data_IF_344715455667
#
_entry.id   IF_344715455667
#
_cell.length_a   1.000
_cell.length_b   1.000
_cell.length_c   1.000
_cell.angle_alpha   90.00
_cell.angle_beta   90.00
_cell.angle_gamma   90.00
#
_symmetry.space_group_name_H-M   'P 1'
#
loop_
_entity.id
_entity.type
_entity.pdbx_description
1 polymer ?
#
# COMPACT_ATOMS: atom_id res chain seq x y z
N UNK A 1 2.01 18.58 -24.12
CA UNK A 1 3.02 17.78 -22.76
C UNK A 1 3.11 18.23 -21.60
N UNK A 2 3.34 19.28 -21.30
CA UNK A 2 4.14 19.92 -19.73
C UNK A 2 3.12 19.60 -18.60
N UNK A 3 1.86 20.30 -19.04
CA UNK A 3 0.81 20.58 -18.38
C UNK A 3 0.08 18.77 -17.73
N UNK A 4 0.42 17.74 -18.96
CA UNK A 4 -0.28 15.82 -18.28
C UNK A 4 0.96 15.73 -17.67
N UNK A 5 2.40 16.12 -17.54
CA UNK A 5 2.92 15.49 -16.70
C UNK A 5 3.16 15.89 -15.51
N UNK A 6 3.37 17.52 -15.36
CA UNK A 6 2.27 18.11 -13.85
C UNK A 6 1.23 17.62 -13.19
N UNK A 7 0.37 17.06 -13.93
CA UNK A 7 -0.46 16.39 -13.24
C UNK A 7 -0.14 15.42 -12.81
N UNK A 8 0.30 14.10 -13.48
CA UNK A 8 0.65 13.12 -13.39
C UNK A 8 1.39 12.99 -11.63
N UNK A 9 2.81 13.72 -11.77
CA UNK A 9 3.62 13.98 -10.81
C UNK A 9 2.85 14.53 -9.65
N UNK A 10 1.85 15.37 -9.60
CA UNK A 10 1.16 16.24 -8.11
C UNK A 10 0.03 14.97 -7.81
N UNK A 11 -0.61 13.78 -8.71
CA UNK A 11 -1.28 12.96 -8.19
C UNK A 11 -0.54 11.50 -7.76
N UNK A 12 0.88 11.23 -8.03
CA UNK A 12 1.81 10.66 -7.34
C UNK A 12 2.20 10.88 -5.93
N UNK A 13 2.59 11.91 -5.92
CA UNK A 13 3.04 12.61 -4.46
C UNK A 13 1.91 12.45 -3.41
N UNK A 14 0.63 12.69 -3.73
CA UNK A 14 -0.58 12.57 -2.82
C UNK A 14 -0.95 11.07 -2.81
N UNK A 15 -0.25 10.42 -3.79
CA UNK A 15 -0.61 8.37 -3.55
C UNK A 15 0.60 8.46 -2.35
N UNK A 16 1.70 8.71 -2.44
CA UNK A 16 2.69 8.28 -1.81
C UNK A 16 2.60 8.49 -0.32
N UNK A 17 1.73 10.05 0.15
CA UNK A 17 1.66 10.75 0.89
C UNK A 17 0.52 9.73 1.54
N UNK A 18 -0.57 9.42 1.05
CA UNK A 18 -1.49 8.26 1.66
C UNK A 18 -1.18 7.06 2.01
N UNK A 19 -0.35 6.78 1.19
CA UNK A 19 0.32 5.43 1.43
C UNK A 19 1.85 5.79 2.98
N UNK A 20 1.59 6.43 3.21
CA UNK A 20 2.83 6.75 4.91
C UNK A 20 4.11 6.60 3.88
N UNK A 21 4.33 7.23 2.37
CA UNK A 21 5.60 6.78 2.10
C UNK A 21 6.24 8.18 1.40
N UNK A 22 7.29 8.73 1.38
CA UNK A 22 7.91 9.60 1.10
C UNK A 22 9.32 9.29 0.48
N UNK A 23 10.01 9.69 -0.58
CA UNK A 23 10.91 9.76 -0.91
C UNK A 23 11.94 10.75 -0.84
N UNK A 24 13.47 10.45 -0.53
CA UNK A 24 14.47 11.11 -0.54
C UNK A 24 15.45 10.81 -2.02
N UNK A 25 16.23 11.79 -2.06
CA UNK A 25 17.45 11.77 -3.01
C UNK A 25 18.39 12.53 -2.16
N UNK A 26 19.82 11.34 -2.01
CA UNK A 26 20.67 11.91 -1.41
C UNK A 26 22.27 12.36 -2.30
N UNK A 27 22.42 13.48 -2.06
CA UNK A 27 23.49 13.71 -2.43
C UNK A 27 24.98 13.99 -1.38
N UNK A 28 25.81 12.55 -1.87
CA UNK A 28 26.74 12.34 -1.27
C UNK A 28 27.88 13.21 -1.19
N UNK A 29 27.94 14.33 -2.05
CA UNK A 29 28.96 15.52 -2.03
C UNK A 29 28.80 16.78 -1.34
N UNK A 30 27.66 16.88 -1.74
CA UNK A 30 27.32 17.61 -0.02
C UNK A 30 26.51 17.60 0.45
N UNK A 31 26.66 16.30 0.88
CA UNK A 31 25.84 15.58 2.13
C UNK A 31 24.45 16.03 3.08
N UNK A 32 23.46 16.03 1.84
CA UNK A 32 22.29 16.35 2.02
C UNK A 32 21.42 15.45 1.53
N UNK A 33 19.93 15.71 2.80
CA UNK A 33 19.42 14.72 1.51
C UNK A 33 18.19 16.11 1.02
N UNK A 34 17.62 15.73 -0.41
CA UNK A 34 16.20 16.26 -0.80
C UNK A 34 14.66 15.29 -0.76
N UNK A 35 14.31 15.74 0.33
CA UNK A 35 13.26 15.61 0.76
C UNK A 35 11.29 15.88 0.09
N UNK A 36 10.96 14.65 0.08
CA UNK A 36 9.12 14.88 -0.31
C UNK A 36 8.68 15.61 0.39
N UNK A 37 7.96 16.24 -0.19
CA UNK A 37 6.66 17.39 0.78
C UNK A 37 5.87 16.03 2.25
N UNK A 38 5.85 15.08 1.70
CA UNK A 38 5.52 13.55 2.80
C UNK A 38 6.66 13.72 3.90
N UNK A 39 7.62 13.95 3.55
CA UNK A 39 9.23 13.54 4.81
C UNK A 39 9.50 14.94 5.22
N UNK A 40 8.91 15.71 4.33
CA UNK A 40 9.31 17.15 5.05
C UNK A 40 8.20 17.51 6.53
N UNK A 41 6.68 17.09 5.79
CA UNK A 41 6.00 17.21 7.01
C UNK A 41 6.29 16.58 8.29
N UNK A 42 6.04 14.98 8.06
CA UNK A 42 6.97 13.93 9.16
C UNK A 42 8.34 14.45 9.80
N UNK A 43 9.63 15.05 9.51
CA UNK A 43 10.23 15.07 10.02
C UNK A 43 10.14 16.94 10.43
N UNK A 44 9.41 17.85 10.28
CA UNK A 44 9.08 19.23 10.32
C UNK A 44 10.00 19.94 9.46
N UNK A 45 10.62 19.93 8.13
CA UNK A 45 11.15 20.77 7.89
C UNK A 45 10.65 21.73 7.24
N UNK A 46 11.62 23.10 7.04
CA UNK A 46 11.17 24.16 6.65
C UNK A 46 11.34 24.24 5.05
N UNK A 47 12.33 23.50 4.59
CA UNK A 47 12.31 23.17 3.07
C UNK A 47 12.75 21.81 3.00
N UNK A 48 12.65 21.51 1.65
CA UNK A 48 13.08 20.24 0.90
C UNK A 48 14.64 19.02 1.24
N UNK A 49 15.47 20.80 1.57
CA UNK A 49 17.09 20.05 2.00
C UNK A 49 16.45 19.37 3.28
N UNK A 50 17.55 18.55 3.66
CA UNK A 50 18.22 18.05 4.86
C UNK A 50 19.58 17.58 5.05
N UNK A 51 20.18 18.03 6.03
CA UNK A 51 21.66 17.78 6.06
C UNK A 51 21.60 16.44 6.68
N UNK A 52 22.86 15.88 6.16
CA UNK A 52 22.84 13.74 6.84
C UNK A 52 22.69 14.09 8.46
N UNK A 53 23.76 15.04 9.72
CA UNK A 53 23.89 15.50 10.43
C UNK A 53 22.42 15.20 11.18
N UNK A 54 21.40 16.21 10.48
CA UNK A 54 20.51 16.87 11.52
C UNK A 54 19.80 15.61 10.84
N UNK A 55 19.33 14.35 10.20
CA UNK A 55 18.77 13.39 10.08
C UNK A 55 19.39 12.48 10.81
N UNK A 56 20.38 12.01 10.92
CA UNK A 56 21.19 11.12 12.24
C UNK A 56 20.96 11.24 13.51
N UNK A 57 20.72 12.59 13.88
CA UNK A 57 20.54 13.22 15.26
C UNK A 57 18.76 12.67 15.61
N UNK A 58 18.07 12.24 14.27
CA UNK A 58 16.32 11.89 14.89
C UNK A 58 16.16 10.57 14.96
N UNK A 59 17.26 9.80 14.52
CA UNK A 59 17.16 8.45 15.02
C UNK A 59 17.95 8.46 16.32
N UNK A 60 16.99 7.23 16.92
CA UNK A 60 16.75 6.82 18.24
C UNK A 60 18.25 6.37 18.68
N UNK A 61 18.83 6.69 19.67
CA UNK A 61 20.50 6.30 20.10
C UNK A 61 20.99 5.04 20.03
N UNK A 62 19.98 4.21 20.71
CA UNK A 62 20.34 2.90 20.81
C UNK A 62 20.81 2.52 19.23
N UNK A 63 20.03 2.79 18.03
CA UNK A 63 20.12 2.63 16.62
C UNK A 63 21.06 3.36 15.80
N UNK A 64 21.32 4.71 15.46
CA UNK A 64 22.63 5.10 15.65
C UNK A 64 23.59 4.74 15.34
N UNK A 65 24.46 4.09 16.21
CA UNK A 65 25.65 3.19 15.52
C UNK A 65 25.47 2.41 14.17
N UNK A 66 24.11 1.68 14.67
CA UNK A 66 23.96 0.79 13.03
C UNK A 66 23.52 1.27 11.98
N UNK A 67 22.98 2.28 12.17
CA UNK A 67 22.49 2.68 10.51
C UNK A 67 23.59 3.45 10.27
N UNK A 68 24.19 4.69 11.00
CA UNK A 68 25.73 5.26 10.61
C UNK A 68 26.47 4.27 9.81
N UNK A 69 26.97 3.24 10.40
CA UNK A 69 27.34 1.50 9.90
C UNK A 69 27.36 1.10 8.44
N UNK A 70 25.61 1.21 8.33
CA UNK A 70 25.38 0.86 6.94
C UNK A 70 25.04 1.45 6.16
N UNK A 71 24.51 3.08 6.53
CA UNK A 71 24.80 4.28 5.60
C UNK A 71 25.94 4.59 5.24
N UNK A 72 27.19 4.49 5.76
CA UNK A 72 28.54 5.09 5.40
C UNK A 72 29.06 3.75 4.20
N UNK A 73 28.04 2.46 4.17
CA UNK A 73 28.42 1.41 3.12
C UNK A 73 27.96 1.51 1.81
N UNK A 74 27.16 2.46 1.77
CA UNK A 74 25.98 2.52 0.33
C UNK A 74 26.69 3.08 -0.69
N UNK A 75 27.94 3.99 -0.33
CA UNK A 75 28.43 4.53 -1.80
C UNK A 75 29.26 3.21 -2.33
N UNK A 76 29.23 2.11 -1.72
CA UNK A 76 30.14 0.73 -1.90
C UNK A 76 29.13 -0.89 -2.20
N UNK A 77 27.78 -0.40 -2.03
CA UNK A 77 26.57 -1.28 -2.35
C UNK A 77 25.70 -0.84 -3.25
N UNK A 78 24.96 -1.73 -3.99
CA UNK A 78 24.14 -1.51 -4.90
C UNK A 78 22.48 -1.82 -3.80
N UNK A 79 22.75 -1.97 -2.55
CA UNK A 79 21.48 -2.67 -1.94
C UNK A 79 21.34 -2.04 -0.29
N UNK A 80 20.60 -0.84 -0.09
CA UNK A 80 20.51 -0.60 1.26
C UNK A 80 19.10 -0.07 1.51
N UNK A 81 19.12 -1.11 2.81
CA UNK A 81 17.50 -1.17 3.28
C UNK A 81 17.51 -1.61 4.88
N UNK A 82 16.97 -0.36 5.41
CA UNK A 82 16.83 -0.38 6.95
C UNK A 82 15.77 -0.33 7.62
N UNK A 83 14.91 -0.87 9.01
CA UNK A 83 13.84 -0.29 9.63
C UNK A 83 14.62 0.49 11.09
N UNK A 84 14.24 1.28 11.66
CA UNK A 84 14.85 1.75 12.79
C UNK A 84 13.42 2.61 12.95
N UNK A 85 14.10 3.35 14.54
CA UNK A 85 12.76 4.59 14.68
C UNK A 85 13.68 5.89 14.78
N UNK A 86 12.76 6.77 14.29
CA UNK A 86 12.97 8.64 14.48
C UNK A 86 11.94 9.00 15.21
N UNK A 87 12.91 10.45 15.76
CA UNK A 87 12.37 11.13 16.41
C UNK A 87 11.66 12.04 15.73
N UNK A 88 10.16 12.29 15.00
CA UNK A 88 9.50 13.02 14.24
C UNK A 88 8.77 14.28 14.84
N UNK A 89 8.36 15.51 14.02
CA UNK A 89 7.62 16.12 14.72
C UNK A 89 5.93 15.72 15.54
N UNK A 90 5.55 14.16 15.27
CA UNK A 90 4.40 13.88 15.72
C UNK A 90 5.06 12.73 16.63
N UNK A 91 6.25 12.67 17.46
CA UNK A 91 6.75 12.01 17.89
C UNK A 91 7.78 10.74 17.39
N UNK A 92 7.77 9.74 18.02
CA UNK A 92 8.57 8.44 17.85
C UNK A 92 7.57 7.90 16.86
N UNK A 93 8.45 7.64 15.49
CA UNK A 93 7.68 6.57 14.56
C UNK A 93 8.83 6.02 14.37
N UNK A 94 8.11 4.49 14.12
CA UNK A 94 9.26 3.93 13.13
C UNK A 94 9.30 3.89 11.78
N UNK A 95 10.27 3.83 11.09
CA UNK A 95 10.27 3.90 9.68
C UNK A 95 11.25 2.54 8.82
N UNK A 96 11.01 2.57 7.77
CA UNK A 96 11.24 1.63 6.69
C UNK A 96 12.18 2.26 5.70
N UNK A 97 13.09 2.48 5.48
CA UNK A 97 13.99 2.87 4.74
C UNK A 97 14.49 2.47 3.61
N UNK A 98 14.63 2.83 2.11
CA UNK A 98 15.19 2.12 0.96
C UNK A 98 15.86 2.24 0.16
N UNK A 99 17.25 2.61 -0.52
CA UNK A 99 17.17 2.92 -1.32
C UNK A 99 17.11 2.11 -3.07
N UNK A 100 16.56 2.09 -4.17
CA UNK A 100 15.97 1.98 -5.05
C UNK A 100 17.01 2.09 -6.65
N UNK A 101 17.64 2.77 -5.99
CA UNK A 101 18.14 3.50 -7.12
C UNK A 101 19.60 4.26 -6.96
N UNK A 102 20.74 4.02 -7.81
CA UNK A 102 22.17 5.05 -7.24
C UNK A 102 22.81 5.19 -8.79
N UNK A 103 23.09 6.96 -8.93
CA UNK A 103 23.51 6.91 -10.05
C UNK A 103 25.53 7.28 -9.79
N UNK A 104 26.25 7.39 -10.58
CA UNK A 104 27.58 8.43 -10.72
C UNK A 104 27.59 9.15 -12.09
N UNK A 105 27.53 10.58 -11.75
CA UNK A 105 27.49 11.48 -12.47
C UNK A 105 28.92 11.46 -13.17
N UNK A 106 28.86 12.11 -14.55
CA UNK A 106 30.17 12.59 -15.45
C UNK A 106 31.40 12.65 -14.03
N UNK A 107 30.96 14.17 -13.18
CA UNK A 107 31.68 14.72 -12.53
C UNK A 107 32.18 13.70 -11.30
N UNK A 108 31.93 12.51 -11.18
CA UNK A 108 32.12 11.76 -10.23
C UNK A 108 31.22 11.64 -9.00
N UNK A 109 30.15 11.97 -9.12
CA UNK A 109 29.65 12.39 -7.19
C UNK A 109 28.54 11.35 -7.28
N UNK A 110 28.15 10.99 -6.46
CA UNK A 110 27.20 9.37 -6.23
C UNK A 110 25.89 10.68 -5.56
N UNK A 111 24.84 9.98 -6.41
CA UNK A 111 23.58 10.15 -6.12
C UNK A 111 22.64 8.91 -5.64
N UNK A 112 22.42 8.78 -4.57
CA UNK A 112 21.11 7.80 -4.55
C UNK A 112 19.63 8.05 -4.39
N UNK A 113 18.93 7.37 -4.89
CA UNK A 113 17.25 7.60 -4.43
C UNK A 113 16.45 6.42 -4.06
N UNK A 114 16.21 7.00 -2.47
CA UNK A 114 15.16 6.00 -2.13
C UNK A 114 14.05 6.39 -1.57
N UNK A 115 13.17 5.89 -0.55
CA UNK A 115 12.04 6.16 -0.22
C UNK A 115 12.25 6.13 1.42
N UNK A 116 11.63 6.45 2.57
CA UNK A 116 10.76 5.92 3.86
C UNK A 116 9.14 5.72 3.48
N UNK A 117 9.14 4.90 4.53
CA UNK A 117 7.29 4.63 4.88
C UNK A 117 7.79 4.46 6.56
N UNK A 118 6.77 5.18 6.87
CA UNK A 118 6.27 5.34 7.95
C UNK A 118 5.76 4.02 8.37
N UNK A 119 5.88 2.91 9.53
CA UNK A 119 5.46 1.49 9.76
C UNK A 119 4.67 1.55 11.17
N UNK A 120 3.86 0.38 11.75
CA UNK A 120 4.14 0.26 13.37
C UNK A 120 5.46 -0.39 13.65
N UNK A 121 5.32 0.40 15.52
CA UNK A 121 6.24 -0.26 15.87
C UNK A 121 6.40 -1.46 16.22
N UNK A 122 7.58 -2.05 15.09
CA UNK A 122 7.78 -3.81 15.99
C UNK A 122 8.41 -3.81 17.35
N UNK A 123 8.50 -3.23 18.24
CA UNK A 123 9.02 -3.65 19.49
C UNK A 123 7.86 -3.58 20.16
N UNK A 124 6.50 -3.00 20.27
CA UNK A 124 5.18 -2.99 21.05
C UNK A 124 5.00 -4.13 20.85
N UNK A 125 4.76 -5.43 19.61
CA UNK A 125 4.31 -6.20 19.89
C UNK A 125 5.29 -7.36 20.38
N UNK A 126 4.79 -8.45 21.19
CA UNK A 126 5.79 -9.69 21.63
C UNK A 126 5.89 -10.40 20.26
N UNK A 127 6.44 -9.80 19.40
CA UNK A 127 6.51 -10.70 18.48
C UNK A 127 7.50 -11.88 18.26
N UNK A 128 7.17 -12.93 17.58
CA UNK A 128 8.07 -13.94 17.17
C UNK A 128 8.83 -13.29 16.03
N UNK A 129 10.01 -14.13 15.65
CA UNK A 129 10.51 -13.52 13.89
C UNK A 129 9.78 -13.57 13.23
N UNK A 130 8.70 -14.89 13.13
CA UNK A 130 7.62 -15.09 12.34
C UNK A 130 6.62 -13.62 11.56
N UNK A 131 6.25 -13.25 12.67
CA UNK A 131 5.73 -11.12 12.83
C UNK A 131 6.29 -10.41 12.15
N UNK A 132 7.90 -10.33 12.34
CA UNK A 132 8.66 -9.56 11.98
C UNK A 132 8.75 -9.70 10.32
N UNK A 133 8.89 -10.93 9.95
CA UNK A 133 8.93 -11.29 8.66
C UNK A 133 7.77 -10.98 7.81
N UNK A 134 6.70 -11.21 8.59
CA UNK A 134 5.49 -10.55 8.08
C UNK A 134 5.71 -9.25 7.47
N UNK A 135 5.95 -8.48 8.41
CA UNK A 135 5.76 -7.21 9.02
C UNK A 135 6.53 -6.62 7.47
N UNK A 136 7.74 -6.85 7.76
CA UNK A 136 8.95 -7.17 6.14
C UNK A 136 7.99 -7.22 5.24
N UNK A 137 7.87 -8.31 4.59
CA UNK A 137 7.17 -8.71 3.70
C UNK A 137 5.82 -7.79 3.24
N UNK A 138 5.09 -7.44 4.03
CA UNK A 138 3.84 -6.99 3.87
C UNK A 138 4.71 -5.10 3.20
N UNK A 139 5.62 -4.87 4.01
CA UNK A 139 6.48 -3.23 3.38
C UNK A 139 6.82 -3.61 1.68
N UNK A 140 7.67 -4.66 2.04
CA UNK A 140 8.57 -5.27 0.61
C UNK A 140 7.62 -4.90 -0.56
N UNK A 141 6.08 -5.91 -0.11
CA UNK A 141 4.95 -5.94 -1.08
C UNK A 141 4.44 -4.70 -1.59
N UNK A 142 4.02 -3.70 -1.05
CA UNK A 142 3.73 -2.34 -1.33
C UNK A 142 5.08 -1.61 -2.34
N UNK A 143 6.13 -1.80 -1.78
CA UNK A 143 7.54 -0.87 -2.62
C UNK A 143 7.72 -1.62 -3.64
N UNK A 144 7.74 -2.63 -3.75
CA UNK A 144 7.92 -3.65 -5.13
C UNK A 144 6.74 -2.98 -5.92
N UNK A 145 5.43 -2.85 -5.65
CA UNK A 145 4.31 -2.51 -6.39
C UNK A 145 4.28 -1.70 -7.10
N UNK A 146 4.69 -0.23 -6.07
CA UNK A 146 5.08 0.66 -6.69
C UNK A 146 5.86 0.85 -8.01
N UNK A 147 7.08 0.04 -7.52
CA UNK A 147 7.88 0.23 -8.61
C UNK A 147 7.54 -0.33 -9.70
N UNK A 148 7.11 -1.71 -9.59
CA UNK A 148 6.60 -2.38 -10.84
C UNK A 148 5.70 -1.50 -11.85
N UNK A 149 4.57 -0.73 -11.17
CA UNK A 149 3.99 0.50 -11.76
C UNK A 149 4.33 1.40 -12.11
N UNK A 150 5.96 1.80 -12.02
CA UNK A 150 6.60 2.67 -12.76
C UNK A 150 7.49 2.26 -13.66
N UNK A 151 7.35 0.89 -13.66
CA UNK A 151 9.03 0.47 -14.81
C UNK A 151 8.24 -0.38 -15.71
N UNK A 152 6.77 -0.54 -15.90
CA UNK A 152 6.19 -1.27 -16.92
C UNK A 152 4.77 -0.13 -17.43
N UNK A 153 4.70 -0.49 -18.80
CA UNK A 153 3.50 -0.38 -19.45
C UNK A 153 2.19 -1.51 -19.41
N UNK A 154 2.47 -2.36 -18.89
CA UNK A 154 1.73 -3.76 -18.51
C UNK A 154 1.03 -3.45 -17.44
N UNK A 155 0.05 -2.77 -17.28
CA UNK A 155 -0.65 -2.31 -15.56
C UNK A 155 -1.71 -3.14 -15.64
N UNK A 156 -2.06 -4.56 -15.96
CA UNK A 156 -2.87 -5.35 -16.29
C UNK A 156 -1.81 -6.25 -16.02
N UNK A 157 -0.61 -6.86 -15.71
CA UNK A 157 -0.33 -8.10 -15.08
C UNK A 157 0.36 -7.63 -13.86
N UNK A 158 0.95 -6.31 -13.66
CA UNK A 158 1.34 -6.14 -12.67
C UNK A 158 0.05 -5.94 -11.35
N UNK A 159 -1.18 -5.69 -11.56
CA UNK A 159 -2.53 -5.96 -10.84
C UNK A 159 -2.20 -7.35 -10.56
N UNK A 160 -3.05 -8.06 -11.60
CA UNK A 160 -2.52 -9.47 -11.32
C UNK A 160 -1.42 -10.03 -9.74
N UNK A 161 -0.78 -9.76 -10.36
CA UNK A 161 0.75 -10.14 -9.47
C UNK A 161 0.31 -9.51 -8.32
N UNK A 162 0.36 -8.36 -8.02
CA UNK A 162 -0.27 -7.90 -6.61
C UNK A 162 -1.42 -8.82 -6.05
N UNK A 163 -2.48 -9.31 -6.84
CA UNK A 163 -4.01 -9.65 -6.28
C UNK A 163 -2.92 -11.13 -6.13
N UNK A 164 -1.81 -11.87 -6.51
CA UNK A 164 -1.34 -13.36 -6.35
C UNK A 164 -0.84 -13.34 -4.91
N UNK A 165 -0.23 -11.80 -4.73
CA UNK A 165 0.68 -11.65 -4.08
C UNK A 165 -0.53 -11.48 -2.64
N UNK A 166 -1.26 -11.04 -2.42
CA UNK A 166 -1.99 -10.53 -1.72
C UNK A 166 -3.00 -12.41 -1.14
N UNK A 167 -3.50 -13.04 -2.61
CA UNK A 167 -3.99 -14.29 -2.00
C UNK A 167 -3.19 -14.62 -1.51
N UNK A 168 -1.75 -15.27 -1.35
CA UNK A 168 -0.23 -16.13 -0.81
C UNK A 168 -0.71 -15.66 0.47
N UNK A 169 -0.25 -14.19 0.82
CA UNK A 169 -0.06 -14.11 1.87
C UNK A 169 -1.46 -14.00 3.00
N UNK A 170 -2.29 -14.05 2.68
CA UNK A 170 -3.71 -14.17 3.32
C UNK A 170 -4.04 -15.81 3.71
N UNK A 171 -3.38 -16.52 2.70
CA UNK A 171 -3.69 -17.76 2.01
C UNK A 171 -5.62 -17.60 1.96
N UNK A 172 -5.54 -16.61 1.13
CA UNK A 172 -7.47 -16.42 0.50
C UNK A 172 -8.24 -17.30 -0.29
N UNK A 173 -8.99 -16.94 -0.65
CA UNK A 173 -9.71 -17.72 -1.44
C UNK A 173 -10.14 -17.29 -2.77
N UNK A 174 -10.17 -15.75 -2.54
CA UNK A 174 -10.39 -15.51 -3.85
C UNK A 174 -9.88 -13.81 -3.26
N UNK A 175 -9.10 -13.60 -4.28
CA UNK A 175 -8.87 -11.73 -4.55
C UNK A 175 -9.17 -10.89 -5.57
N UNK A 176 -9.82 -9.71 -5.37
CA UNK A 176 -10.67 -9.40 -6.68
C UNK A 176 -10.69 -7.74 -6.73
N UNK A 177 -11.12 -7.20 -7.96
CA UNK A 177 -11.08 -5.82 -7.90
C UNK A 177 -11.83 -5.43 -8.33
N UNK A 178 -13.42 -4.93 -8.17
CA UNK A 178 -14.03 -4.39 -8.76
C UNK A 178 -14.71 -3.01 -8.86
N UNK A 179 -15.32 -2.39 -10.49
CA UNK A 179 -15.08 -1.30 -11.08
C UNK A 179 -16.51 -0.52 -10.64
N UNK A 180 -16.87 0.24 -10.21
CA UNK A 180 -18.06 1.33 -10.52
C UNK A 180 -17.81 1.72 -11.87
N UNK A 181 -18.83 1.75 -12.89
CA UNK A 181 -18.95 2.26 -14.23
C UNK A 181 -19.05 4.28 -13.98
N UNK A 182 -19.07 4.55 -14.78
CA UNK A 182 -19.11 6.42 -15.07
C UNK A 182 -20.10 6.81 -13.91
N UNK A 183 -21.35 6.31 -14.00
CA UNK A 183 -22.53 7.24 -13.81
C UNK A 183 -22.60 6.09 -12.44
N UNK A 184 -21.80 5.64 -12.03
CA UNK A 184 -21.91 5.24 -10.38
C UNK A 184 -23.37 4.43 -10.01
N UNK A 185 -23.74 3.64 -11.41
CA UNK A 185 -25.54 2.82 -11.08
C UNK A 185 -24.79 1.43 -11.44
N UNK A 186 -23.96 0.83 -11.71
CA UNK A 186 -22.85 -0.55 -11.83
C UNK A 186 -21.87 -1.03 -11.40
N UNK A 187 -21.00 -2.09 -11.31
CA UNK A 187 -20.22 -2.27 -11.07
C UNK A 187 -19.89 -3.80 -11.60
N UNK A 188 -18.49 -4.01 -11.71
CA UNK A 188 -18.13 -5.04 -12.73
C UNK A 188 -16.73 -5.69 -12.07
N UNK A 189 -16.24 -7.37 -11.85
CA UNK A 189 -15.17 -7.32 -11.48
C UNK A 189 -14.89 -7.57 -12.72
N UNK A 190 -13.22 -6.54 -12.78
CA UNK A 190 -12.36 -6.03 -13.61
C UNK A 190 -11.21 -6.88 -13.64
N UNK A 191 -10.51 -7.62 -12.34
CA UNK A 191 -9.33 -8.70 -11.96
C UNK A 191 -9.79 -9.87 -10.92
N UNK A 192 -9.61 -10.96 -11.20
CA UNK A 192 -9.48 -11.91 -9.92
C UNK A 192 -8.72 -12.81 -10.04
N UNK A 193 -8.16 -13.21 -8.90
CA UNK A 193 -7.33 -14.37 -8.79
C UNK A 193 -7.94 -15.47 -7.14
N UNK A 194 -7.86 -16.47 -7.99
CA UNK A 194 -8.66 -17.54 -6.76
C UNK A 194 -7.53 -19.16 -6.45
N UNK A 195 -7.56 -19.45 -5.56
CA UNK A 195 -6.76 -20.44 -4.90
C UNK A 195 -7.03 -21.64 -5.85
N UNK A 196 -6.12 -22.69 -5.65
CA UNK A 196 -6.59 -24.29 -6.13
C UNK A 196 -8.16 -24.52 -6.09
N UNK A 197 -8.49 -25.20 -7.01
CA UNK A 197 -10.24 -25.94 -6.23
C UNK A 197 -10.99 -24.83 -5.96
N UNK A 198 -10.88 -23.65 -6.27
CA UNK A 198 -11.79 -22.75 -5.45
C UNK A 198 -12.32 -21.42 -7.29
N UNK A 199 -13.90 -21.91 -7.20
CA UNK A 199 -14.43 -21.14 -7.96
C UNK A 199 -14.20 -19.76 -8.72
N UNK A 200 -13.67 -19.30 -10.06
CA UNK A 200 -13.44 -17.87 -10.30
C UNK A 200 -14.94 -17.23 -10.56
N UNK A 201 -15.32 -16.81 -10.26
CA UNK A 201 -16.68 -15.90 -10.14
C UNK A 201 -16.71 -14.82 -11.02
N UNK A 202 -15.44 -14.10 -11.75
CA UNK A 202 -15.35 -12.85 -13.16
C UNK A 202 -15.91 -12.83 -13.39
N UNK A 203 -16.48 -14.14 -14.74
CA UNK A 203 -16.75 -13.86 -15.77
C UNK A 203 -18.06 -13.85 -15.44
N UNK A 204 -19.37 -14.17 -14.49
CA UNK A 204 -21.02 -13.89 -13.78
C UNK A 204 -20.47 -12.51 -13.00
N UNK A 205 -19.74 -11.56 -12.78
CA UNK A 205 -19.83 -10.76 -11.94
C UNK A 205 -19.53 -9.41 -12.95
N UNK A 206 -20.47 -9.44 -13.69
CA UNK A 206 -20.63 -8.10 -14.82
C UNK A 206 -21.62 -7.57 -14.96
N UNK A 207 -21.70 -5.90 -15.01
CA UNK A 207 -22.99 -5.19 -14.89
C UNK A 207 -23.73 -5.42 -13.44
N UNK A 208 -23.07 -5.57 -12.32
CA UNK A 208 -24.05 -5.74 -11.28
C UNK A 208 -24.58 -4.15 -10.59
N UNK A 209 -26.00 -4.30 -10.58
CA UNK A 209 -26.23 -3.34 -10.26
C UNK A 209 -26.23 -3.01 -9.06
N UNK A 210 -25.69 -1.68 -8.25
CA UNK A 210 -25.54 -0.89 -7.15
C UNK A 210 -26.53 -0.96 -6.17
N UNK A 211 -27.96 -1.14 -6.73
CA UNK A 211 -28.92 -1.07 -6.10
C UNK A 211 -29.31 -2.35 -5.17
N UNK A 212 -28.45 -3.34 -6.17
CA UNK A 212 -28.84 -4.77 -5.60
C UNK A 212 -27.81 -5.19 -4.19
N UNK A 213 -27.37 -4.25 -4.07
CA UNK A 213 -25.81 -4.42 -2.91
C UNK A 213 -25.76 -2.87 -1.70
N UNK A 214 -27.27 -2.41 -1.62
CA UNK A 214 -27.07 -1.33 -0.97
C UNK A 214 -26.76 -1.03 0.09
N UNK A 215 -26.28 -1.79 1.10
CA UNK A 215 -25.88 -1.69 2.42
C UNK A 215 -24.05 -1.47 2.34
N UNK A 216 -23.40 -2.53 1.33
CA UNK A 216 -22.22 -2.63 0.49
C UNK A 216 -21.73 -1.42 -0.18
N UNK A 217 -22.87 -0.53 -0.73
CA UNK A 217 -22.84 0.24 -1.65
C UNK A 217 -22.41 1.48 -0.98
N UNK A 218 -23.28 1.59 0.05
CA UNK A 218 -23.46 2.92 1.01
C UNK A 218 -21.96 2.65 1.62
N UNK A 219 -21.67 1.78 2.32
CA UNK A 219 -20.65 1.43 3.21
C UNK A 219 -19.45 2.17 2.49
N UNK A 220 -19.33 1.45 1.09
CA UNK A 220 -17.73 1.72 0.45
C UNK A 220 -17.73 2.72 -0.19
N UNK A 221 -18.88 3.34 -0.43
CA UNK A 221 -19.04 4.96 -1.07
C UNK A 221 -18.84 5.56 -0.51
N UNK A 222 -19.12 5.52 1.23
CA UNK A 222 -18.44 6.26 2.65
C UNK A 222 -17.51 6.19 2.94
N UNK A 223 -16.14 5.70 1.84
CA UNK A 223 -15.01 5.17 1.91
C UNK A 223 -14.77 4.37 3.32
N UNK A 224 -15.86 3.68 3.82
CA UNK A 224 -15.59 2.88 5.39
C UNK A 224 -15.28 1.15 4.73
N UNK A 225 -14.47 0.19 4.85
CA UNK A 225 -13.95 -1.00 4.92
C UNK A 225 -15.11 -1.39 5.14
N UNK A 226 -15.54 -2.96 5.07
CA UNK A 226 -16.10 -3.78 5.28
C UNK A 226 -15.20 -5.18 5.38
N UNK A 227 -15.47 -5.38 6.83
CA UNK A 227 -14.59 -6.51 7.66
C UNK A 227 -15.34 -7.70 8.64
N UNK A 228 -15.44 -8.41 7.83
CA UNK A 228 -16.03 -9.71 8.91
C UNK A 228 -15.92 -10.38 8.57
N UNK A 229 -15.24 -11.15 10.14
CA UNK A 229 -14.88 -12.88 10.71
C UNK A 229 -16.28 -13.48 9.85
N UNK A 230 -17.26 -13.27 10.63
CA UNK A 230 -18.52 -14.02 10.09
C UNK A 230 -19.34 -13.43 8.98
N UNK A 231 -19.95 -13.63 8.32
CA UNK A 231 -21.59 -13.25 7.63
C UNK A 231 -22.56 -13.20 8.47
N UNK A 232 -22.69 -13.34 9.77
CA UNK A 232 -23.69 -13.26 10.77
C UNK A 232 -23.69 -11.88 11.31
N UNK A 233 -22.35 -11.28 11.34
CA UNK A 233 -22.03 -9.78 11.75
C UNK A 233 -22.75 -8.54 10.75
N UNK A 234 -23.35 -9.36 9.64
CA UNK A 234 -24.49 -8.27 8.52
C UNK A 234 -25.26 -8.05 8.84
N UNK A 235 -25.56 -6.25 9.14
CA UNK A 235 -26.80 -5.90 9.70
C UNK A 235 -28.13 -7.20 8.96
N UNK A 236 -28.89 -6.55 9.77
CA UNK A 236 -30.01 -7.46 9.16
C UNK A 236 -30.86 -6.39 7.83
N UNK A 237 -30.56 -5.18 7.59
CA UNK A 237 -30.61 -4.43 6.39
C UNK A 237 -30.32 -4.84 5.05
N UNK A 238 -29.30 -6.04 5.36
CA UNK A 238 -27.95 -6.60 4.46
C UNK A 238 -28.55 -8.00 3.96
N UNK A 239 -29.71 -8.64 4.27
CA UNK A 239 -29.88 -9.80 4.17
C UNK A 239 -30.34 -10.14 3.17
N UNK A 240 -30.13 -9.88 1.55
CA UNK A 240 -30.00 -10.01 0.40
C UNK A 240 -29.15 -10.42 0.32
N UNK A 241 -27.76 -9.05 0.77
CA UNK A 241 -26.46 -9.39 -0.05
C UNK A 241 -25.81 -10.31 0.86
N UNK A 242 -26.12 -11.00 2.20
CA UNK A 242 -25.88 -12.26 2.91
C UNK A 242 -25.75 -13.56 2.40
N UNK A 243 -26.93 -13.14 1.32
CA UNK A 243 -27.64 -14.71 0.68
C UNK A 243 -27.11 -14.57 -0.14
N UNK A 244 -26.60 -13.90 -1.12
CA UNK A 244 -25.51 -13.66 -1.98
C UNK A 244 -24.27 -14.44 -1.88
N UNK A 245 -23.87 -14.15 -0.98
CA UNK A 245 -22.08 -14.49 -0.16
C UNK A 245 -22.42 -15.68 0.32
N UNK A 246 -23.13 -15.94 1.28
CA UNK A 246 -23.74 -17.16 1.41
C UNK A 246 -23.42 -18.56 -0.04
N UNK A 247 -24.16 -17.82 -1.10
CA UNK A 247 -24.14 -18.98 -2.10
C UNK A 247 -22.68 -19.16 -2.93
N UNK A 248 -22.12 -17.98 -2.27
CA UNK A 248 -20.33 -18.35 -2.80
C UNK A 248 -19.60 -18.89 -1.86
N UNK A 249 -20.48 -19.52 -0.84
CA UNK A 249 -19.01 -20.46 0.26
C UNK A 249 -18.45 -19.39 1.28
N UNK A 250 -18.77 -18.29 1.08
CA UNK A 250 -17.57 -16.90 1.91
C UNK A 250 -18.21 -17.04 3.46
N UNK A 251 -17.20 -17.65 4.10
CA UNK A 251 -17.27 -17.32 5.47
C UNK A 251 -16.93 -16.32 6.26
N UNK A 252 -15.64 -15.89 5.58
CA UNK A 252 -15.22 -14.27 6.27
C UNK A 252 -14.49 -13.55 4.95
N UNK A 253 -14.77 -12.15 4.89
CA UNK A 253 -14.43 -11.27 3.96
C UNK A 253 -13.74 -9.87 4.86
N UNK A 254 -12.59 -9.13 3.68
CA UNK A 254 -12.54 -7.94 3.66
C UNK A 254 -12.26 -7.12 2.78
N UNK A 255 -13.42 -5.98 2.59
CA UNK A 255 -13.34 -5.06 1.37
C UNK A 255 -13.03 -4.07 1.64
N UNK A 256 -11.86 -3.50 0.96
CA UNK A 256 -11.52 -1.78 0.85
C UNK A 256 -11.74 -1.05 -0.20
N UNK A 257 -12.05 0.18 0.12
CA UNK A 257 -12.76 0.73 -0.86
C UNK A 257 -11.77 1.48 -1.95
N UNK A 258 -11.57 1.56 -2.79
CA UNK A 258 -10.89 2.48 -4.10
C UNK A 258 -11.34 3.68 -4.38
N UNK A 259 -10.33 4.69 -3.84
CA UNK A 259 -11.05 6.12 -3.89
C UNK A 259 -10.12 7.30 -4.04
N UNK A 260 -10.34 8.09 -4.76
CA UNK A 260 -9.50 9.11 -4.67
C UNK A 260 -10.34 10.69 -4.96
N UNK A 261 -9.79 11.22 -3.62
CA UNK A 261 -10.49 12.23 -3.03
C UNK A 261 -11.31 12.16 -1.87
N UNK A 262 -12.60 12.66 -2.46
CA UNK A 262 -14.15 11.99 -1.81
C UNK A 262 -14.92 11.08 -3.13
N UNK A 263 -14.64 10.25 -3.55
CA UNK A 263 -15.05 9.70 -4.67
C UNK A 263 -14.81 8.82 -4.86
N UNK A 264 -15.24 7.13 -4.53
CA UNK A 264 -15.12 5.69 -4.61
C UNK A 264 -15.28 5.62 -6.04
N UNK A 265 -14.45 4.69 -6.44
CA UNK A 265 -14.11 4.08 -7.97
C UNK A 265 -14.51 2.77 -7.78
N UNK A 266 -14.57 1.86 -7.30
CA UNK A 266 -14.67 0.25 -6.64
C UNK A 266 -14.30 0.16 -5.70
N UNK A 267 -13.75 -1.35 -5.42
CA UNK A 267 -13.33 -1.91 -4.40
C UNK A 267 -11.78 -2.77 -4.59
N UNK A 268 -11.41 -3.09 -3.26
CA UNK A 268 -10.37 -4.41 -3.50
C UNK A 268 -11.31 -5.55 -2.52
N UNK A 269 -11.45 -6.60 -2.96
CA UNK A 269 -11.75 -7.42 -1.68
C UNK A 269 -11.21 -8.60 -1.72
N UNK A 270 -10.91 -9.48 -0.85
CA UNK A 270 -10.51 -11.03 -0.46
C UNK A 270 -11.68 -11.67 0.51
N UNK A 271 -11.28 -13.14 -0.45
CA UNK A 271 -12.63 -13.83 0.11
C UNK A 271 -12.31 -15.06 0.95
N UNK A 272 -12.40 -15.44 2.28
CA UNK A 272 -12.55 -16.98 2.87
C UNK A 272 -13.44 -17.99 2.54
N UNK A 273 -13.02 -18.75 1.87
CA UNK A 273 -14.49 -19.96 1.62
C UNK A 273 -14.44 -20.97 2.56
N UNK A 274 -13.01 -21.91 2.68
CA UNK A 274 -12.76 -22.99 3.32
C UNK A 274 -12.62 -22.93 5.29
N UNK A 275 -12.40 -21.65 5.49
CA UNK A 275 -12.47 -21.23 7.29
C UNK A 275 -13.00 -20.07 7.32
N UNK A 276 -12.60 -19.88 8.70
CA UNK A 276 -13.56 -18.09 9.76
C UNK A 276 -11.49 -17.56 9.44
N UNK A 277 -11.82 -16.53 9.58
CA UNK A 277 -10.14 -15.29 9.64
C UNK A 277 -10.29 -14.29 10.60
N UNK A 278 -9.86 -14.77 11.50
CA UNK A 278 -9.60 -12.98 12.43
C UNK A 278 -9.16 -12.13 11.72
N UNK A 279 -9.62 -10.81 11.06
CA UNK A 279 -8.57 -9.76 10.68
C UNK A 279 -8.15 -8.75 11.55
N UNK A 280 -6.55 -8.39 10.94
CA UNK A 280 -5.79 -7.83 12.18
C UNK A 280 -6.29 -6.23 12.14
N UNK A 281 -5.74 -5.08 12.24
CA UNK A 281 -5.74 -3.76 12.03
C UNK A 281 -4.52 -3.90 10.91
N UNK A 282 -3.59 -4.54 11.17
CA UNK A 282 -2.56 -4.82 10.06
C UNK A 282 -2.74 -4.70 8.93
N UNK A 283 -3.58 -6.19 8.88
CA UNK A 283 -4.26 -6.61 7.67
C UNK A 283 -5.10 -5.24 6.37
N UNK A 284 -5.75 -5.29 7.14
CA UNK A 284 -6.46 -3.68 6.68
C UNK A 284 -5.72 -2.62 6.49
N UNK A 285 -4.44 -2.18 7.27
CA UNK A 285 -3.73 -0.91 6.86
C UNK A 285 -3.26 -1.63 5.20
N UNK A 286 -2.98 -3.03 5.34
CA UNK A 286 -2.15 -3.30 4.31
C UNK A 286 -2.42 -3.29 2.68
N UNK A 287 -3.99 -3.97 2.65
CA UNK A 287 -4.91 -3.98 2.18
C UNK A 287 -5.34 -2.68 1.69
N UNK A 288 -5.48 -1.88 2.40
CA UNK A 288 -6.33 -0.41 1.76
C UNK A 288 -5.04 0.33 1.50
N UNK A 289 -3.45 -0.10 1.72
CA UNK A 289 -2.75 0.60 1.24
C UNK A 289 -2.43 -0.13 -0.81
N UNK A 290 -2.63 -0.93 -0.64
CA UNK A 290 -2.42 -2.14 -2.27
C UNK A 290 -3.88 -1.17 -2.57
N UNK A 291 -4.94 -1.29 -2.31
CA UNK A 291 -6.22 -0.89 -3.11
C UNK A 291 -5.63 0.79 -3.53
N UNK A 292 -5.46 2.11 -2.87
CA UNK A 292 -5.01 3.20 -2.96
C UNK A 292 -4.04 3.55 -3.90
N UNK A 293 -2.79 2.35 -4.06
CA UNK A 293 -2.15 2.08 -5.37
C UNK A 293 -2.44 1.81 -6.52
N UNK A 294 -3.46 0.58 -6.57
CA UNK A 294 -4.34 -0.07 -7.76
C UNK A 294 -5.32 0.89 -7.74
N UNK A 295 -5.87 1.80 -7.42
CA UNK A 295 -6.54 2.79 -8.00
C UNK A 295 -6.24 3.83 -8.62
N UNK A 296 -4.69 4.62 -7.92
CA UNK A 296 -4.47 5.51 -8.75
C UNK A 296 -3.88 4.90 -10.37
N UNK A 297 -3.36 3.56 -10.19
CA UNK A 297 -2.98 2.72 -11.50
C UNK A 297 -3.96 3.05 -12.55
N UNK A 298 -5.26 2.35 -11.90
CA UNK A 298 -6.77 1.89 -13.31
C UNK A 298 -7.05 3.82 -13.61
N UNK A 299 -6.86 4.74 -13.06
CA UNK A 299 -7.20 5.79 -13.49
C UNK A 299 -6.12 6.60 -14.29
N UNK A 300 -4.85 5.83 -14.73
CA UNK A 300 -3.54 6.27 -15.29
C UNK A 300 -4.04 5.60 -17.08
N UNK A 301 -5.03 4.84 -16.72
CA UNK A 301 -5.68 3.69 -17.99
C UNK A 301 -6.88 4.48 -18.99
#
# INVERSE_FOLDING_TARGET
MVVKNEFEQNEIQKLLKAANIGWWKADFKQEVYICSDFLQDLLGLKSDLLPFWDFYNLIRDDYKNRISSEFATIKNQEVYEQTFPIFSRYGEKWIHSKMYHKEKTENGQIIAYGFIQCIDNPETQHSTVQQINELLYRQHSISRSLLSFMQTKDIGKVIRKILEDILIQFQGSRVYIFQYNKEGTSQKCTYEVVAPEVSAQQEWLQDLKLKDTPWATATLKAQRPIILYSLNEMPAAAQQEKEILVRQGIKSLMIVPMASGNKTHGYLGIDIVDRYRNWQNEDYQWLASLANIISLCLKLL
#
